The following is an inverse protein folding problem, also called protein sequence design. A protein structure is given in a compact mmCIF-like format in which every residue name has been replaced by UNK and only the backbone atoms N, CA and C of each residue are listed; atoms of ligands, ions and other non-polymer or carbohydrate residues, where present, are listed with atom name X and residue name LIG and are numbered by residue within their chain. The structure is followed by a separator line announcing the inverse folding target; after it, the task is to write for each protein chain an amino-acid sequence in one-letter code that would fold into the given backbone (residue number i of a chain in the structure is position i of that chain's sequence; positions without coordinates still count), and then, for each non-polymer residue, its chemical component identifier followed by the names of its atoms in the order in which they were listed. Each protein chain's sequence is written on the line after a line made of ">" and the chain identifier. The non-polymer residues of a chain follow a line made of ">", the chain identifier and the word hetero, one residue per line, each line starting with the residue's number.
data_IF_921122885860
#
_entry.id   IF_921122885860
#
_cell.length_a   1.000
_cell.length_b   1.000
_cell.length_c   1.000
_cell.angle_alpha   90.00
_cell.angle_beta   90.00
_cell.angle_gamma   90.00
#
_symmetry.space_group_name_H-M   'P 1'
#
loop_
_entity.id
_entity.type
_entity.pdbx_description
1 polymer ?
#
# COMPACT_ATOMS: atom_id res chain seq x y z
N UNK A 1 -1.26 38.49 -62.66
CA UNK A 1 0.24 37.89 -63.16
C UNK A 1 0.94 38.96 -63.39
N UNK A 2 2.26 38.73 -63.67
CA UNK A 2 3.03 37.83 -62.35
C UNK A 2 3.98 39.18 -61.28
N UNK A 3 4.89 38.60 -60.51
CA UNK A 3 6.05 37.75 -60.85
C UNK A 3 6.71 37.43 -58.94
N UNK A 4 7.35 36.70 -59.01
CA UNK A 4 8.61 36.63 -58.20
C UNK A 4 9.76 35.90 -59.31
N UNK A 5 11.12 36.76 -58.71
CA UNK A 5 12.66 35.71 -57.90
C UNK A 5 12.85 36.62 -56.88
N UNK A 6 13.96 35.98 -56.22
CA UNK A 6 13.82 34.69 -55.24
C UNK A 6 14.87 34.82 -54.00
N UNK A 7 15.59 33.55 -53.81
CA UNK A 7 16.81 33.19 -53.13
C UNK A 7 17.67 34.47 -52.38
N UNK A 8 17.94 34.39 -51.25
CA UNK A 8 19.00 33.54 -50.77
C UNK A 8 18.88 33.24 -49.33
N UNK A 9 20.04 31.94 -49.12
CA UNK A 9 19.97 31.42 -47.45
C UNK A 9 21.29 31.67 -46.68
N UNK A 10 20.78 32.11 -45.44
CA UNK A 10 22.45 31.96 -44.24
C UNK A 10 22.25 31.03 -43.22
N UNK A 11 22.49 30.28 -43.00
CA UNK A 11 22.87 29.08 -42.07
C UNK A 11 23.40 29.46 -40.58
N UNK A 12 23.31 29.69 -39.43
CA UNK A 12 24.47 29.90 -38.72
C UNK A 12 23.91 28.68 -37.69
N UNK A 13 25.03 28.12 -37.11
CA UNK A 13 25.17 26.94 -36.09
C UNK A 13 24.76 27.76 -34.74
N UNK A 14 24.10 27.21 -33.61
CA UNK A 14 24.36 27.64 -32.22
C UNK A 14 25.66 27.46 -31.66
N UNK A 15 26.56 27.66 -30.75
CA UNK A 15 27.60 27.08 -29.80
C UNK A 15 27.40 27.54 -28.63
N UNK A 16 27.73 27.09 -27.03
CA UNK A 16 28.19 26.82 -25.97
C UNK A 16 27.25 28.36 -25.07
N UNK A 17 26.54 27.60 -24.42
CA UNK A 17 26.10 28.05 -23.43
C UNK A 17 26.14 27.35 -22.32
N UNK A 18 27.46 26.97 -21.14
CA UNK A 18 27.58 25.94 -19.89
C UNK A 18 26.80 26.67 -19.16
N UNK A 19 26.60 26.31 -17.94
CA UNK A 19 25.96 26.92 -16.28
C UNK A 19 24.91 27.26 -16.31
N UNK A 20 23.63 25.91 -15.13
CA UNK A 20 23.72 26.28 -13.71
C UNK A 20 22.73 25.01 -13.62
N UNK A 21 23.07 23.85 -13.17
CA UNK A 21 22.25 23.24 -12.72
C UNK A 21 21.79 23.71 -11.19
N UNK A 22 19.89 23.68 -11.00
CA UNK A 22 19.23 24.03 -9.97
C UNK A 22 18.74 22.59 -9.60
N UNK A 23 18.64 22.08 -8.47
CA UNK A 23 18.09 20.54 -8.51
C UNK A 23 16.88 20.77 -7.67
N UNK A 24 16.02 20.44 -8.48
CA UNK A 24 14.19 21.03 -8.36
C UNK A 24 13.77 19.73 -7.14
N UNK A 25 14.10 20.49 -5.89
CA UNK A 25 13.18 20.13 -4.72
C UNK A 25 11.78 19.37 -4.62
N UNK A 26 11.40 18.29 -4.35
CA UNK A 26 9.85 17.78 -4.66
C UNK A 26 9.34 18.33 -3.00
N UNK A 27 8.63 19.11 -3.50
CA UNK A 27 7.32 20.20 -2.03
C UNK A 27 6.69 19.49 -1.50
N UNK A 28 6.52 19.18 -0.30
CA UNK A 28 5.84 18.55 0.31
C UNK A 28 4.91 19.71 0.95
N UNK A 29 5.06 20.75 0.82
CA UNK A 29 4.53 21.90 1.94
C UNK A 29 3.26 22.36 1.11
N UNK A 30 2.45 21.21 0.61
CA UNK A 30 0.82 22.22 -0.25
C UNK A 30 0.15 22.09 0.51
N UNK A 31 -0.05 21.70 2.06
CA UNK A 31 -1.33 22.00 3.10
C UNK A 31 -0.85 22.05 4.55
N UNK A 32 -0.75 23.64 4.20
CA UNK A 32 -0.87 24.34 5.41
C UNK A 32 -1.18 26.08 5.06
N UNK A 33 -2.30 26.34 5.38
CA UNK A 33 -3.07 27.61 5.54
C UNK A 33 -2.52 28.80 6.48
N UNK A 34 -1.76 30.18 5.82
CA UNK A 34 -1.05 30.91 6.64
C UNK A 34 -2.21 31.48 7.65
N UNK A 35 -1.95 31.43 8.66
CA UNK A 35 -2.53 32.26 9.65
C UNK A 35 -1.48 33.52 9.96
N UNK A 36 -2.02 34.75 9.60
CA UNK A 36 -1.35 36.17 9.82
C UNK A 36 -1.79 36.61 11.35
N UNK A 37 -0.39 36.81 11.79
CA UNK A 37 0.25 37.72 13.03
C UNK A 37 -0.65 38.53 13.74
N UNK A 38 -1.08 37.87 15.22
CA UNK A 38 -1.95 38.97 16.22
C UNK A 38 -0.18 39.38 17.21
N UNK A 39 -0.53 40.27 17.87
CA UNK A 39 0.83 40.93 18.76
C UNK A 39 0.41 40.30 19.77
N UNK A 40 1.81 39.87 20.62
CA UNK A 40 1.98 39.78 22.01
C UNK A 40 2.05 40.96 22.94
N UNK A 41 1.31 41.03 24.28
CA UNK A 41 1.78 41.50 25.30
C UNK A 41 3.13 41.41 25.93
N UNK A 42 3.87 42.05 26.85
CA UNK A 42 4.30 41.99 27.67
C UNK A 42 4.59 41.39 29.39
N UNK A 43 5.70 40.77 29.29
CA UNK A 43 5.67 40.77 30.96
C UNK A 43 6.60 40.98 31.52
N UNK A 44 6.90 41.81 32.88
CA UNK A 44 7.92 42.48 33.14
C UNK A 44 9.06 41.66 33.79
N UNK A 45 9.92 41.78 33.98
CA UNK A 45 11.31 41.54 35.04
C UNK A 45 11.41 41.87 36.46
N UNK A 46 11.14 41.00 37.27
CA UNK A 46 11.84 41.34 38.92
C UNK A 46 12.46 39.44 39.40
N UNK A 47 13.08 39.10 40.28
CA UNK A 47 14.74 39.74 40.50
C UNK A 47 15.26 39.18 41.20
N UNK A 48 16.70 38.38 41.24
CA UNK A 48 17.38 37.70 42.29
C UNK A 48 16.69 36.58 43.05
N UNK A 49 18.23 35.67 42.68
CA UNK A 49 19.18 36.01 43.27
C UNK A 49 19.97 34.53 44.33
N UNK A 50 21.52 34.86 44.40
CA UNK A 50 21.63 33.97 45.22
C UNK A 50 21.99 32.20 44.78
N UNK A 51 22.86 31.52 45.53
CA UNK A 51 24.07 30.47 44.99
C UNK A 51 24.66 29.35 46.14
N UNK A 52 25.08 28.50 45.16
CA UNK A 52 26.48 27.70 46.18
C UNK A 52 26.02 26.15 46.96
N UNK A 53 26.49 25.04 46.38
CA UNK A 53 27.19 24.21 47.55
C UNK A 53 26.47 22.80 47.64
N UNK A 54 26.37 21.95 47.20
CA UNK A 54 27.25 20.63 48.06
C UNK A 54 26.35 19.49 48.21
N UNK A 55 26.10 18.65 49.24
CA UNK A 55 27.34 17.91 49.22
C UNK A 55 27.18 16.33 48.84
N UNK A 56 27.87 15.04 49.44
CA UNK A 56 28.14 13.60 48.98
C UNK A 56 27.92 12.55 50.31
N UNK A 57 27.58 11.49 50.37
CA UNK A 57 27.92 10.41 51.36
C UNK A 57 26.69 9.89 52.80
N UNK A 58 26.75 8.80 52.66
CA UNK A 58 26.20 7.95 53.90
C UNK A 58 24.85 7.52 53.74
N UNK A 59 24.65 6.22 53.94
CA UNK A 59 25.29 5.02 54.95
C UNK A 59 24.71 4.34 55.99
N UNK A 60 23.87 3.28 55.80
CA UNK A 60 23.80 2.08 57.09
C UNK A 60 23.51 0.68 56.16
N UNK A 61 23.32 -0.41 56.51
CA UNK A 61 23.95 -1.15 57.75
C UNK A 61 22.80 -1.15 58.94
N UNK A 62 22.98 -2.76 59.47
CA UNK A 62 22.81 -3.94 59.19
C UNK A 62 22.25 -5.04 60.00
N UNK A 63 21.59 -6.01 59.70
CA UNK A 63 21.66 -7.35 60.00
C UNK A 63 20.26 -7.80 59.29
N UNK A 64 19.86 -9.31 59.24
CA UNK A 64 20.92 -10.46 60.34
C UNK A 64 20.18 -11.33 60.80
N UNK A 65 19.35 -12.87 60.93
CA UNK A 65 19.72 -13.48 59.74
C UNK A 65 18.72 -15.28 59.65
N UNK A 66 19.34 -15.71 58.88
CA UNK A 66 18.76 -17.15 58.74
C UNK A 66 17.22 -17.53 58.27
N UNK A 67 17.00 -18.43 57.78
CA UNK A 67 15.62 -18.90 57.11
C UNK A 67 15.86 -19.97 55.81
N UNK A 68 16.10 -21.14 55.59
CA UNK A 68 16.16 -21.77 54.75
C UNK A 68 15.26 -22.80 53.89
N UNK A 69 14.84 -22.06 52.66
CA UNK A 69 14.41 -22.88 51.58
C UNK A 69 14.39 -23.02 50.22
N UNK A 70 15.05 -24.33 49.53
CA UNK A 70 15.52 -24.12 48.48
C UNK A 70 14.42 -23.98 47.51
N UNK A 71 13.99 -23.26 46.73
CA UNK A 71 13.22 -23.50 45.39
C UNK A 71 13.87 -23.29 44.04
N UNK A 72 14.34 -23.70 43.15
CA UNK A 72 14.82 -23.44 41.64
C UNK A 72 14.48 -22.37 41.07
N UNK A 73 15.55 -21.10 41.29
CA UNK A 73 15.75 -20.12 40.44
C UNK A 73 15.96 -20.62 38.67
N UNK A 74 15.20 -21.01 37.96
CA UNK A 74 15.39 -21.22 36.45
C UNK A 74 15.27 -19.70 35.83
N UNK A 75 16.98 -19.58 35.37
CA UNK A 75 16.93 -18.18 34.41
C UNK A 75 16.01 -18.41 33.19
N UNK A 76 15.00 -17.11 33.35
CA UNK A 76 14.44 -16.99 32.02
C UNK A 76 15.43 -16.61 31.38
N UNK A 77 15.86 -17.20 30.53
CA UNK A 77 16.93 -16.85 29.37
C UNK A 77 16.53 -16.19 28.43
N UNK A 78 17.03 -14.68 28.10
CA UNK A 78 17.11 -13.68 27.02
C UNK A 78 17.11 -14.41 25.39
N UNK A 79 15.59 -15.38 25.21
CA UNK A 79 15.73 -15.95 24.13
C UNK A 79 16.12 -15.06 22.66
N UNK A 80 17.73 -15.41 22.24
CA UNK A 80 18.10 -14.84 21.06
C UNK A 80 16.36 -15.11 20.05
N UNK A 81 15.65 -14.43 19.61
CA UNK A 81 15.21 -14.61 18.43
C UNK A 81 15.90 -14.75 17.01
N UNK A 82 15.50 -16.21 16.47
CA UNK A 82 16.44 -17.01 15.53
C UNK A 82 15.27 -16.06 14.35
N UNK A 83 16.49 -15.99 13.54
CA UNK A 83 16.05 -14.81 12.11
C UNK A 83 14.88 -15.49 11.29
N UNK A 84 14.29 -14.47 10.82
CA UNK A 84 12.40 -15.00 10.62
C UNK A 84 12.63 -16.23 9.51
N UNK A 85 12.57 -17.52 9.54
CA UNK A 85 12.36 -18.23 7.84
C UNK A 85 11.83 -17.94 6.95
N UNK A 86 12.50 -18.01 5.81
CA UNK A 86 12.06 -18.17 4.46
C UNK A 86 10.76 -19.14 4.46
N UNK A 87 10.02 -19.17 3.46
CA UNK A 87 8.87 -19.51 3.02
C UNK A 87 8.52 -21.04 3.13
N UNK A 88 10.13 -21.70 2.92
CA UNK A 88 10.09 -23.08 2.68
C UNK A 88 10.29 -24.05 3.92
N UNK A 89 10.13 -23.16 5.39
CA UNK A 89 10.24 -23.76 6.18
C UNK A 89 9.49 -25.17 6.67
N UNK A 90 9.52 -26.22 6.94
CA UNK A 90 8.73 -27.52 6.84
C UNK A 90 7.53 -27.39 7.66
N UNK A 91 6.55 -27.04 7.58
CA UNK A 91 5.33 -27.12 8.50
C UNK A 91 4.13 -27.85 7.56
N UNK A 92 3.48 -28.34 8.76
CA UNK A 92 2.89 -29.46 8.61
C UNK A 92 1.40 -28.20 7.14
N UNK A 93 0.51 -29.23 6.89
CA UNK A 93 -0.66 -28.40 6.30
C UNK A 93 -1.60 -26.68 6.85
N UNK A 94 -1.55 -26.02 6.70
CA UNK A 94 -2.14 -24.93 6.88
C UNK A 94 -4.09 -25.62 7.30
N UNK A 95 -4.61 -25.47 8.58
CA UNK A 95 -6.05 -25.59 8.51
C UNK A 95 -6.96 -24.76 7.38
N UNK A 96 -8.04 -25.05 7.19
CA UNK A 96 -8.82 -23.96 6.72
C UNK A 96 -9.36 -22.31 7.04
N UNK A 97 -8.95 -21.75 6.91
CA UNK A 97 -9.73 -20.69 7.59
C UNK A 97 -11.00 -20.80 8.11
N UNK A 98 -11.51 -20.49 9.28
CA UNK A 98 -12.48 -20.65 9.55
C UNK A 98 -14.01 -19.80 8.99
N UNK A 99 -14.20 -20.35 8.00
CA UNK A 99 -15.56 -19.86 8.02
C UNK A 99 -16.99 -19.02 8.47
N UNK A 100 -16.59 -17.78 8.58
CA UNK A 100 -17.70 -17.18 9.36
C UNK A 100 -19.23 -17.06 8.54
N UNK A 101 -20.24 -16.89 9.79
CA UNK A 101 -21.63 -17.17 9.27
C UNK A 101 -22.00 -15.67 8.29
N UNK A 102 -22.21 -15.34 7.36
CA UNK A 102 -22.43 -14.38 6.95
C UNK A 102 -24.58 -14.61 7.12
N UNK A 103 -24.59 -13.41 7.47
CA UNK A 103 -26.50 -13.86 7.56
C UNK A 103 -27.02 -13.64 6.39
N UNK A 104 -28.32 -14.11 6.38
CA UNK A 104 -29.25 -13.66 4.90
C UNK A 104 -29.50 -12.38 4.32
N UNK A 105 -29.90 -11.77 5.34
CA UNK A 105 -30.37 -9.92 5.14
C UNK A 105 -28.89 -9.44 4.60
N UNK A 106 -27.66 -10.00 5.28
CA UNK A 106 -26.80 -9.31 4.72
C UNK A 106 -25.85 -9.54 3.73
N UNK A 107 -25.91 -10.95 3.35
CA UNK A 107 -25.44 -11.44 2.03
C UNK A 107 -26.81 -10.79 0.95
N UNK A 108 -27.84 -10.83 1.14
CA UNK A 108 -28.85 -10.62 -0.11
C UNK A 108 -28.57 -8.97 -0.39
N UNK A 109 -28.84 -7.78 0.84
CA UNK A 109 -27.97 -6.54 0.57
C UNK A 109 -26.84 -6.61 0.45
N UNK A 110 -25.52 -7.44 0.32
CA UNK A 110 -24.13 -6.92 -0.42
C UNK A 110 -24.14 -7.26 -1.91
N UNK A 111 -25.20 -8.18 -2.05
CA UNK A 111 -25.05 -8.92 -3.56
C UNK A 111 -25.84 -7.49 -4.35
N UNK A 112 -26.96 -7.06 -3.46
CA UNK A 112 -27.32 -6.15 -4.64
C UNK A 112 -26.58 -4.50 -4.66
N UNK A 113 -25.54 -4.36 -3.57
CA UNK A 113 -24.86 -3.54 -3.27
C UNK A 113 -23.64 -3.41 -4.37
N UNK A 114 -23.50 -4.71 -4.21
CA UNK A 114 -22.02 -5.07 -4.93
C UNK A 114 -22.93 -4.95 -6.74
N UNK A 115 -23.79 -5.40 -6.91
CA UNK A 115 -24.41 -5.09 -8.52
C UNK A 115 -24.35 -3.78 -8.59
N UNK A 116 -24.74 -3.11 -7.80
CA UNK A 116 -25.13 -1.49 -8.20
C UNK A 116 -23.76 -0.60 -8.39
N UNK A 117 -22.79 -1.28 -8.06
CA UNK A 117 -21.24 -0.83 -7.79
C UNK A 117 -20.25 -1.03 -8.94
N UNK A 118 -20.77 -2.23 -9.51
CA UNK A 118 -20.30 -3.08 -10.85
C UNK A 118 -21.01 -2.10 -12.10
N UNK A 119 -22.06 -2.01 -12.00
CA UNK A 119 -22.48 -1.01 -12.78
C UNK A 119 -22.08 0.38 -12.88
N UNK A 120 -22.07 0.89 -11.61
CA UNK A 120 -21.33 1.95 -11.41
C UNK A 120 -19.95 2.29 -12.23
N UNK A 121 -19.36 1.28 -12.12
CA UNK A 121 -17.84 1.36 -12.59
C UNK A 121 -17.90 1.20 -13.94
N UNK A 122 -18.93 0.59 -14.60
CA UNK A 122 -19.11 0.15 -15.70
C UNK A 122 -19.41 1.51 -16.87
N UNK A 123 -20.12 2.01 -16.19
CA UNK A 123 -20.94 3.32 -16.78
C UNK A 123 -19.53 4.25 -16.42
N UNK A 124 -18.34 4.91 -16.12
CA UNK A 124 -17.26 5.26 -15.70
C UNK A 124 -16.40 5.02 -17.36
N UNK A 125 -16.45 3.87 -17.80
CA UNK A 125 -15.75 3.26 -19.09
C UNK A 125 -15.63 4.34 -19.78
N UNK A 126 -14.52 4.56 -20.95
CA UNK A 126 -14.78 5.53 -21.93
C UNK A 126 -14.74 4.84 -23.58
N UNK A 127 -15.16 5.44 -24.45
CA UNK A 127 -14.82 4.88 -25.83
C UNK A 127 -13.76 4.33 -26.13
N UNK A 128 -12.24 4.84 -25.38
CA UNK A 128 -11.22 4.07 -26.05
C UNK A 128 -10.82 3.09 -24.91
N UNK A 129 -11.89 2.68 -24.01
CA UNK A 129 -11.82 1.70 -22.87
C UNK A 129 -11.15 1.84 -21.77
N UNK A 130 -10.61 2.98 -21.23
CA UNK A 130 -10.13 3.38 -20.04
C UNK A 130 -11.06 4.09 -19.25
N UNK A 131 -10.82 3.88 -18.26
CA UNK A 131 -11.48 4.64 -16.88
C UNK A 131 -10.75 5.92 -15.77
N UNK A 132 -11.47 6.25 -16.75
CA UNK A 132 -10.08 7.89 -16.28
C UNK A 132 -10.93 8.58 -14.70
N UNK A 133 -10.51 8.80 -13.74
CA UNK A 133 -11.02 9.90 -12.94
C UNK A 133 -11.50 11.33 -13.19
N UNK A 134 -12.56 11.73 -13.09
CA UNK A 134 -12.71 12.72 -13.49
C UNK A 134 -12.76 13.85 -11.78
N UNK A 135 -11.90 13.68 -11.03
CA UNK A 135 -11.25 14.42 -9.72
C UNK A 135 -10.43 14.86 -9.38
N UNK A 136 -9.43 14.14 -9.87
CA UNK A 136 -7.59 14.25 -9.58
C UNK A 136 -7.48 14.46 -10.49
N UNK A 137 -6.17 15.35 -10.76
CA UNK A 137 -6.05 15.89 -12.22
C UNK A 137 -4.79 14.67 -12.30
N UNK A 138 -4.01 13.86 -11.76
CA UNK A 138 -3.14 13.03 -11.76
C UNK A 138 -3.79 11.94 -12.29
N UNK A 139 -4.73 11.66 -12.06
CA UNK A 139 -5.83 10.45 -12.38
C UNK A 139 -6.72 10.40 -13.46
N UNK A 140 -6.65 11.98 -14.09
CA UNK A 140 -7.35 11.83 -15.12
C UNK A 140 -7.15 11.48 -16.68
N UNK A 141 -5.85 10.95 -16.97
CA UNK A 141 -5.33 9.90 -17.69
C UNK A 141 -6.12 8.62 -17.87
N UNK A 142 -6.25 8.07 -16.76
CA UNK A 142 -6.74 6.79 -16.12
C UNK A 142 -6.06 5.80 -15.92
N UNK A 143 -4.91 6.17 -15.97
CA UNK A 143 -3.71 5.42 -16.40
C UNK A 143 -2.98 4.43 -14.85
N UNK A 144 -3.49 4.64 -13.90
CA UNK A 144 -3.82 3.91 -12.41
C UNK A 144 -5.03 3.29 -12.36
N UNK A 145 -6.10 4.15 -12.57
CA UNK A 145 -7.16 3.86 -12.29
C UNK A 145 -8.35 3.06 -12.99
N UNK A 146 -7.68 2.97 -14.19
CA UNK A 146 -8.14 1.53 -15.06
C UNK A 146 -7.62 0.30 -15.09
N UNK A 147 -6.15 -0.29 -14.56
CA UNK A 147 -6.24 -0.87 -14.03
C UNK A 147 -6.88 -1.71 -12.45
N UNK A 148 -6.27 -0.16 -11.37
CA UNK A 148 -7.43 -0.98 -10.43
C UNK A 148 -8.98 -1.11 -10.39
N UNK A 149 -9.68 -0.37 -11.53
CA UNK A 149 -10.76 -1.12 -11.47
C UNK A 149 -11.20 -2.59 -12.37
N UNK A 150 -9.98 -2.58 -13.48
CA UNK A 150 -10.34 -3.60 -14.22
C UNK A 150 -9.59 -4.75 -13.10
N UNK A 151 -8.76 -4.83 -12.50
CA UNK A 151 -8.39 -5.83 -11.77
C UNK A 151 -9.33 -6.65 -10.42
N UNK A 152 -10.25 -5.04 -10.17
CA UNK A 152 -11.20 -5.73 -9.17
C UNK A 152 -12.53 -5.87 -9.91
N UNK A 153 -12.83 -5.59 -10.82
CA UNK A 153 -13.67 -6.30 -11.69
C UNK A 153 -13.35 -7.95 -11.87
N UNK A 154 -12.49 -8.13 -12.31
CA UNK A 154 -11.55 -9.46 -12.77
C UNK A 154 -11.54 -10.20 -11.37
N UNK A 155 -12.28 -10.09 -9.90
CA UNK A 155 -11.74 -10.61 -8.71
C UNK A 155 -13.04 -10.56 -8.30
N UNK A 156 -14.30 -10.26 -8.79
CA UNK A 156 -15.50 -10.68 -8.48
C UNK A 156 -16.10 -11.84 -9.33
N UNK A 157 -16.55 -13.15 -8.34
CA UNK A 157 -17.34 -14.42 -8.59
C UNK A 157 -18.10 -14.03 -9.75
N UNK A 158 -17.79 -15.02 -11.00
CA UNK A 158 -19.00 -14.80 -11.88
C UNK A 158 -20.54 -15.31 -11.80
N UNK A 159 -20.60 -16.00 -10.62
CA UNK A 159 -21.72 -16.23 -10.09
C UNK A 159 -22.21 -15.38 -9.38
N UNK A 160 -21.85 -14.16 -8.85
CA UNK A 160 -22.46 -13.09 -8.42
C UNK A 160 -22.89 -11.87 -9.72
N UNK A 161 -21.88 -11.88 -10.34
CA UNK A 161 -22.06 -10.69 -11.85
C UNK A 161 -21.22 -11.51 -12.57
N UNK A 162 -21.13 -12.25 -13.65
CA UNK A 162 -20.64 -12.34 -14.72
C UNK A 162 -20.14 -11.22 -15.52
N UNK A 163 -18.34 -11.08 -15.80
CA UNK A 163 -17.51 -10.32 -16.48
C UNK A 163 -18.03 -9.78 -17.92
N UNK A 164 -18.48 -8.39 -18.05
CA UNK A 164 -18.36 -7.65 -19.66
C UNK A 164 -17.01 -8.31 -20.22
N UNK A 165 -16.92 -8.98 -20.83
CA UNK A 165 -15.73 -9.16 -21.66
C UNK A 165 -15.73 -8.58 -22.96
N UNK A 166 -16.41 -8.08 -23.31
CA UNK A 166 -16.31 -6.66 -24.16
C UNK A 166 -15.64 -5.30 -23.53
N UNK A 167 -16.10 -5.09 -22.62
CA UNK A 167 -15.87 -3.58 -22.15
C UNK A 167 -14.37 -4.11 -21.02
N UNK A 168 -14.27 -5.51 -20.89
CA UNK A 168 -12.68 -6.17 -19.97
C UNK A 168 -11.77 -6.18 -21.52
N UNK A 169 -12.12 -6.30 -22.65
CA UNK A 169 -11.23 -6.46 -23.51
C UNK A 169 -10.99 -5.25 -23.94
N UNK A 170 -12.10 -4.52 -24.33
CA UNK A 170 -11.68 -2.76 -24.15
C UNK A 170 -10.38 -2.12 -23.51
N UNK A 171 -10.89 -2.20 -22.07
CA UNK A 171 -9.89 -1.89 -21.08
C UNK A 171 -8.64 -2.56 -21.32
N UNK A 172 -8.42 -3.99 -21.35
CA UNK A 172 -7.02 -4.65 -21.55
C UNK A 172 -6.06 -4.19 -22.97
N UNK A 173 -7.23 -4.07 -23.97
CA UNK A 173 -6.27 -3.14 -25.01
C UNK A 173 -5.78 -1.53 -24.91
N UNK A 174 -6.27 -1.04 -23.70
CA UNK A 174 -6.19 0.77 -23.43
C UNK A 174 -4.94 0.57 -23.01
N UNK A 175 -4.72 -0.53 -22.01
CA UNK A 175 -3.82 -0.95 -21.07
C UNK A 175 -2.72 -1.15 -21.80
N UNK A 176 -2.75 -2.03 -22.71
CA UNK A 176 -1.75 -2.53 -24.01
C UNK A 176 -1.20 -1.16 -25.02
N UNK A 177 -2.16 -0.38 -25.17
CA UNK A 177 -1.80 1.11 -25.83
C UNK A 177 -1.43 1.79 -25.08
N UNK A 178 -1.16 2.15 -23.58
CA UNK A 178 -0.46 2.83 -23.01
C UNK A 178 0.99 2.45 -22.41
N UNK A 179 1.65 1.26 -22.35
CA UNK A 179 2.79 0.76 -22.36
C UNK A 179 3.47 1.93 -23.23
N UNK A 180 4.53 2.96 -22.48
CA UNK A 180 5.26 3.71 -23.12
C UNK A 180 6.75 2.70 -23.68
N UNK A 181 7.53 3.44 -24.24
CA UNK A 181 9.11 2.94 -24.78
C UNK A 181 9.76 2.22 -23.77
N UNK A 182 9.95 2.59 -22.82
CA UNK A 182 10.01 1.53 -21.46
C UNK A 182 9.76 0.26 -20.73
N UNK A 183 8.10 0.14 -21.76
CA UNK A 183 7.36 -0.95 -21.08
C UNK A 183 6.31 -0.79 -19.66
N UNK A 184 6.65 0.89 -19.29
CA UNK A 184 6.03 1.43 -18.37
C UNK A 184 4.85 2.04 -18.58
N UNK A 185 3.53 1.90 -17.67
CA UNK A 185 2.37 2.84 -17.38
C UNK A 185 2.56 4.19 -16.32
N UNK A 186 1.68 5.21 -16.66
CA UNK A 186 2.15 6.01 -15.15
C UNK A 186 2.51 7.19 -15.49
N UNK A 187 3.01 7.37 -16.90
CA UNK A 187 3.80 8.42 -17.78
C UNK A 187 3.48 9.46 -18.85
N UNK A 188 2.02 9.67 -18.82
CA UNK A 188 1.90 10.12 -20.46
C UNK A 188 1.21 12.04 -19.36
N UNK A 189 1.79 12.13 -18.29
CA UNK A 189 1.87 13.39 -17.91
C UNK A 189 2.85 13.61 -17.00
N UNK A 190 2.82 15.39 -16.82
CA UNK A 190 4.02 15.70 -16.34
C UNK A 190 4.26 15.30 -15.04
N UNK A 191 3.01 14.86 -14.22
CA UNK A 191 2.81 14.42 -12.86
C UNK A 191 2.48 13.26 -12.94
N UNK A 192 3.36 11.95 -12.66
CA UNK A 192 3.22 10.80 -13.09
C UNK A 192 2.45 10.03 -12.02
N UNK A 193 1.25 9.34 -12.97
CA UNK A 193 0.04 8.11 -12.48
C UNK A 193 0.17 7.52 -11.86
N UNK A 194 0.92 7.12 -10.47
CA UNK A 194 1.33 6.30 -10.08
C UNK A 194 2.56 5.07 -10.46
N UNK A 195 3.12 5.42 -11.19
CA UNK A 195 3.58 4.67 -12.18
C UNK A 195 4.32 2.92 -12.16
N UNK A 196 4.53 2.54 -10.89
CA UNK A 196 4.64 1.25 -10.13
C UNK A 196 3.11 0.52 -9.91
N UNK A 197 2.32 1.04 -9.65
CA UNK A 197 1.32 1.03 -8.90
C UNK A 197 0.14 0.44 -10.23
N UNK A 198 0.33 1.57 -11.18
CA UNK A 198 -0.44 1.00 -12.45
C UNK A 198 -0.07 0.59 -13.58
N UNK A 199 1.49 0.31 -13.82
CA UNK A 199 2.26 -0.60 -14.29
C UNK A 199 1.80 -2.19 -13.68
N UNK A 200 2.13 -2.23 -12.50
CA UNK A 200 2.01 -3.44 -11.68
C UNK A 200 0.35 -4.13 -12.09
N UNK A 201 -0.65 -3.56 -11.79
CA UNK A 201 -2.10 -4.09 -11.73
C UNK A 201 -2.75 -4.12 -13.03
N UNK A 202 -1.77 -3.60 -14.04
CA UNK A 202 -2.16 -3.93 -15.32
C UNK A 202 -1.14 -5.26 -15.97
N UNK A 203 0.02 -5.65 -15.15
CA UNK A 203 0.35 -6.78 -15.33
C UNK A 203 -0.60 -8.19 -15.05
N UNK A 204 -1.20 -7.55 -13.37
CA UNK A 204 -1.64 -8.24 -12.94
C UNK A 204 -3.34 -8.59 -13.87
N UNK A 205 -3.73 -8.16 -14.48
CA UNK A 205 -4.93 -7.98 -15.25
C UNK A 205 -4.42 -9.04 -16.38
N UNK A 206 -3.29 -8.35 -16.70
CA UNK A 206 -2.90 -9.37 -18.46
C UNK A 206 -2.27 -11.07 -17.77
N UNK A 207 -1.98 -11.02 -16.69
CA UNK A 207 -1.70 -12.41 -16.05
C UNK A 207 -3.12 -13.27 -15.55
N UNK A 208 -4.22 -12.47 -15.66
CA UNK A 208 -5.93 -12.98 -14.82
C UNK A 208 -6.41 -12.93 -16.17
N UNK A 209 -6.48 -12.12 -16.97
CA UNK A 209 -6.82 -12.53 -18.89
C UNK A 209 -6.47 -13.23 -19.46
N UNK A 210 -5.24 -13.54 -19.61
CA UNK A 210 -4.00 -14.65 -20.15
C UNK A 210 -4.37 -14.90 -21.62
N UNK A 211 -5.01 -13.33 -21.94
CA UNK A 211 -5.12 -13.21 -23.88
C UNK A 211 -3.44 -13.63 -24.50
N UNK A 212 -4.22 -14.02 -25.69
CA UNK A 212 -3.49 -14.61 -27.02
C UNK A 212 -1.86 -13.44 -26.68
N UNK A 213 -0.90 -14.50 -26.58
CA UNK A 213 0.83 -13.47 -26.57
C UNK A 213 0.95 -12.96 -25.32
N UNK A 214 0.16 -12.65 -24.21
CA UNK A 214 0.29 -11.77 -23.25
C UNK A 214 1.69 -11.90 -22.63
N UNK A 215 2.25 -13.06 -22.76
CA UNK A 215 3.55 -13.37 -22.43
C UNK A 215 4.59 -11.89 -22.88
N UNK A 216 4.91 -12.44 -23.81
CA UNK A 216 5.49 -11.65 -24.79
C UNK A 216 4.86 -10.32 -24.90
N UNK A 217 3.46 -10.05 -25.08
CA UNK A 217 3.26 -8.20 -25.04
C UNK A 217 3.38 -7.67 -23.80
N UNK A 218 3.86 -8.40 -22.46
CA UNK A 218 3.55 -7.44 -21.38
C UNK A 218 5.33 -8.00 -20.68
N UNK A 219 5.95 -8.55 -21.28
CA UNK A 219 7.71 -8.43 -20.92
C UNK A 219 8.10 -7.39 -20.89
N UNK A 220 7.93 -6.20 -21.89
CA UNK A 220 8.96 -5.16 -21.24
C UNK A 220 7.86 -4.58 -19.66
N UNK A 221 7.38 -4.58 -19.13
CA UNK A 221 6.07 -4.45 -18.35
C UNK A 221 7.02 -5.47 -17.51
N UNK A 222 7.26 -6.32 -16.98
CA UNK A 222 8.23 -7.38 -16.14
C UNK A 222 9.20 -6.67 -16.25
N UNK A 223 10.35 -6.85 -17.08
CA UNK A 223 11.63 -5.84 -17.45
C UNK A 223 11.48 -4.53 -16.45
N UNK A 224 10.73 -3.96 -16.76
CA UNK A 224 10.25 -2.46 -16.20
C UNK A 224 10.25 -2.78 -14.77
N UNK A 225 9.41 -3.53 -14.11
CA UNK A 225 9.07 -3.28 -12.62
C UNK A 225 10.51 -3.97 -11.77
N UNK A 226 11.06 -5.05 -12.52
CA UNK A 226 12.39 -5.19 -12.46
C UNK A 226 13.57 -4.33 -11.98
N UNK A 227 13.71 -3.31 -12.92
CA UNK A 227 14.09 -2.01 -13.22
C UNK A 227 14.25 -1.58 -12.16
N UNK A 228 13.28 -0.67 -11.50
CA UNK A 228 12.71 -0.15 -10.33
C UNK A 228 12.89 -0.75 -9.22
N UNK A 229 13.35 -2.17 -8.77
CA UNK A 229 13.35 -2.26 -7.62
C UNK A 229 14.75 -1.88 -7.14
N UNK A 230 14.96 -1.50 -6.32
CA UNK A 230 16.34 -1.40 -5.10
C UNK A 230 16.92 -2.55 -4.51
N UNK A 231 18.11 -2.70 -5.89
CA UNK A 231 18.82 -3.50 -5.73
C UNK A 231 20.31 -3.68 -5.43
N UNK A 232 21.05 -4.76 -5.37
CA UNK A 232 22.61 -4.05 -4.88
C UNK A 232 23.45 -4.12 -6.29
N UNK A 233 22.90 -4.50 -7.30
CA UNK A 233 23.68 -3.94 -8.65
C UNK A 233 23.10 -2.63 -8.82
N UNK A 234 22.37 -1.89 -8.45
CA UNK A 234 22.20 -0.01 -8.29
C UNK A 234 23.09 0.63 -7.41
N UNK A 235 23.76 -0.27 -6.53
CA UNK A 235 24.89 0.72 -5.21
C UNK A 235 24.09 0.17 -4.12
N UNK A 236 22.93 -0.58 -4.16
CA UNK A 236 22.06 -0.20 -2.68
C UNK A 236 22.68 -1.52 -2.03
N UNK A 237 23.73 -1.11 -1.23
CA UNK A 237 24.11 -1.90 0.04
C UNK A 237 23.97 -1.07 1.14
N UNK A 238 23.55 -1.93 2.47
CA UNK A 238 22.86 -1.84 3.68
C UNK A 238 21.73 -1.04 4.18
N UNK A 239 21.25 -0.27 3.12
CA UNK A 239 20.09 0.98 2.98
C UNK A 239 18.98 0.10 3.39
N UNK A 240 18.00 0.60 4.21
CA UNK A 240 16.43 -0.32 4.97
C UNK A 240 15.89 -0.27 3.23
N UNK A 241 16.50 0.80 1.99
CA UNK A 241 15.12 0.51 0.92
C UNK A 241 15.79 -0.81 -0.12
N UNK A 242 16.62 -1.53 0.16
CA UNK A 242 16.89 -2.94 -0.71
C UNK A 242 15.61 -3.38 -0.39
N UNK A 243 15.78 -4.17 -1.59
CA UNK A 243 14.85 -5.67 -2.30
C UNK A 243 13.38 -4.32 -1.98
N UNK A 244 12.75 -3.18 -1.66
CA UNK A 244 11.51 -2.64 -1.86
C UNK A 244 11.18 -2.10 -3.13
N UNK A 245 10.22 -1.47 -3.83
CA UNK A 245 9.65 -0.47 -4.58
C UNK A 245 9.20 0.88 -4.08
N UNK A 246 9.48 1.81 -4.87
CA UNK A 246 8.92 3.22 -4.68
C UNK A 246 7.27 3.38 -5.34
N UNK A 247 7.18 4.33 -5.69
CA UNK A 247 6.05 5.19 -6.74
C UNK A 247 6.55 4.82 -8.37
N UNK A 248 7.14 4.63 -8.26
CA UNK A 248 8.25 4.56 -10.21
C UNK A 248 9.13 5.74 -10.32
N UNK A 249 9.80 5.94 -11.12
CA UNK A 249 10.53 6.84 -12.01
C UNK A 249 10.93 6.66 -13.27
N UNK A 250 11.15 7.61 -13.80
CA UNK A 250 11.54 7.61 -15.11
C UNK A 250 12.53 6.55 -15.77
N UNK A 251 13.90 6.69 -14.87
CA UNK A 251 15.08 5.95 -14.40
C UNK A 251 15.00 5.50 -13.47
N UNK A 252 15.60 3.88 -12.75
CA UNK A 252 15.60 3.66 -11.50
C UNK A 252 16.24 4.29 -10.36
N UNK A 253 16.03 4.32 -9.38
CA UNK A 253 16.63 5.16 -7.75
C UNK A 253 18.54 4.63 -7.75
N UNK A 254 19.00 5.97 -7.39
CA UNK A 254 20.37 5.50 -7.25
C UNK A 254 20.69 5.99 -5.39
N UNK A 255 21.54 4.96 -4.59
CA UNK A 255 21.81 5.10 -3.04
C UNK A 255 22.36 7.25 -3.51
N UNK A 256 22.56 8.15 -2.65
CA UNK A 256 21.94 7.83 -0.83
C UNK A 256 19.88 7.97 -1.24
N UNK A 257 19.67 8.30 -2.24
CA UNK A 257 18.55 8.96 -2.63
C UNK A 257 17.41 8.21 -2.87
N UNK A 258 16.59 7.09 -2.27
CA UNK A 258 15.58 6.18 -2.55
C UNK A 258 14.09 6.96 -2.96
N UNK A 259 13.96 8.25 -2.61
CA UNK A 259 12.83 8.92 -2.66
C UNK A 259 11.78 8.20 -1.82
N UNK A 260 10.45 8.05 -1.80
CA UNK A 260 9.31 7.77 -1.67
C UNK A 260 9.64 5.98 -1.90
N UNK A 261 9.63 5.34 -0.85
CA UNK A 261 9.74 3.92 -1.25
C UNK A 261 8.66 3.19 0.31
N UNK A 262 7.85 2.09 -0.15
CA UNK A 262 6.71 1.42 0.74
C UNK A 262 6.57 0.33 0.66
N UNK A 263 5.31 -0.72 1.43
CA UNK A 263 5.13 -1.69 1.87
C UNK A 263 4.28 -1.71 0.88
N UNK A 264 3.14 -0.72 0.08
CA UNK A 264 2.27 -1.06 -0.36
C UNK A 264 2.56 -1.57 -2.01
N UNK A 265 3.45 -0.39 -2.55
CA UNK A 265 4.10 -0.25 -4.02
C UNK A 265 4.83 -1.99 -4.10
N UNK A 266 5.85 -1.89 -3.12
CA UNK A 266 6.09 -3.54 -2.68
C UNK A 266 5.60 -4.22 -2.79
N UNK A 267 4.25 -4.84 -1.76
CA UNK A 267 2.96 -5.90 -2.29
C UNK A 267 2.72 -5.42 -4.04
N UNK A 268 2.45 -4.76 -4.32
CA UNK A 268 1.80 -4.89 -5.36
C UNK A 268 2.58 -5.18 -6.76
N UNK A 269 4.07 -4.99 -6.19
CA UNK A 269 5.60 -5.19 -7.64
C UNK A 269 5.16 -6.88 -7.28
N UNK A 270 5.40 -7.21 -6.36
CA UNK A 270 5.04 -8.43 -5.79
C UNK A 270 3.91 -8.96 -6.26
N UNK A 271 2.80 -8.99 -6.21
CA UNK A 271 1.92 -9.52 -6.62
C UNK A 271 1.78 -10.14 -8.45
N UNK A 272 1.87 -8.82 -8.82
CA UNK A 272 2.24 -8.85 -10.02
C UNK A 272 3.84 -9.76 -10.75
N UNK A 273 4.65 -9.79 -10.09
CA UNK A 273 5.85 -10.21 -10.64
C UNK A 273 5.27 -12.29 -10.39
N UNK A 274 4.70 -12.49 -9.37
CA UNK A 274 4.07 -13.62 -8.80
C UNK A 274 2.80 -14.37 -9.99
N UNK A 275 1.56 -13.36 -10.42
CA UNK A 275 0.97 -13.58 -11.14
C UNK A 275 1.56 -13.95 -12.46
N UNK A 276 3.05 -13.44 -12.64
CA UNK A 276 3.79 -13.73 -14.04
C UNK A 276 4.23 -14.96 -14.16
N UNK A 277 4.48 -15.94 -12.83
CA UNK A 277 4.91 -16.73 -12.67
C UNK A 277 6.63 -16.73 -12.20
N UNK A 278 6.88 -15.79 -11.87
CA UNK A 278 8.28 -15.55 -10.86
C UNK A 278 8.98 -16.21 -10.12
N UNK A 279 9.72 -17.15 -10.43
CA UNK A 279 9.99 -17.93 -9.11
C UNK A 279 10.14 -17.66 -8.15
N UNK A 280 9.89 -18.29 -6.72
CA UNK A 280 9.82 -17.82 -5.55
C UNK A 280 11.64 -17.48 -4.94
N UNK A 281 12.40 -17.81 -5.12
CA UNK A 281 13.74 -18.00 -5.21
C UNK A 281 14.89 -17.30 -5.36
N UNK A 282 13.78 -16.33 -6.55
CA UNK A 282 14.18 -15.78 -7.22
C UNK A 282 15.32 -14.34 -6.66
N UNK A 283 16.23 -13.73 -7.17
CA UNK A 283 16.80 -12.43 -6.04
C UNK A 283 16.31 -11.55 -6.03
N UNK A 284 15.38 -11.13 -7.12
CA UNK A 284 14.33 -10.23 -6.55
C UNK A 284 13.17 -10.79 -5.51
N UNK A 285 13.06 -12.02 -5.21
CA UNK A 285 11.55 -12.19 -4.41
C UNK A 285 12.55 -12.41 -2.94
N UNK A 286 14.15 -12.71 -3.51
CA UNK A 286 14.98 -12.71 -2.08
C UNK A 286 15.34 -11.54 -0.79
N UNK A 287 15.32 -10.25 -2.21
CA UNK A 287 15.52 -9.22 -1.32
C UNK A 287 14.40 -8.88 -0.82
N UNK A 288 13.24 -8.92 -1.66
CA UNK A 288 12.30 -8.07 -1.04
C UNK A 288 11.89 -8.93 -0.04
N UNK A 289 11.36 -10.06 0.56
CA UNK A 289 11.42 -10.78 1.21
C UNK A 289 11.47 -10.06 2.63
N UNK A 290 13.24 -9.74 2.81
CA UNK A 290 13.73 -9.07 3.66
C UNK A 290 13.64 -7.52 3.64
N UNK A 291 12.89 -6.99 2.70
CA UNK A 291 12.58 -5.53 2.79
C UNK A 291 10.78 -5.77 3.62
N UNK A 292 10.24 -6.26 3.05
CA UNK A 292 8.93 -6.92 4.16
C UNK A 292 8.85 -7.06 5.32
N UNK A 293 9.87 -8.06 5.28
CA UNK A 293 10.31 -8.19 7.34
C UNK A 293 10.88 -7.19 7.81
N UNK A 294 11.68 -6.00 7.20
CA UNK A 294 11.79 -4.79 7.79
C UNK A 294 10.82 -4.20 8.25
N UNK A 295 9.65 -4.40 7.31
CA UNK A 295 8.19 -3.80 7.88
C UNK A 295 7.69 -4.36 8.97
N UNK A 296 7.76 -5.40 9.27
CA UNK A 296 7.46 -6.18 10.38
C UNK A 296 7.57 -5.41 11.62
N UNK A 297 6.56 -4.94 12.67
CA UNK A 297 7.24 -4.63 14.15
C UNK A 297 7.42 -5.40 15.05
N UNK A 298 7.75 -5.61 16.26
CA UNK A 298 7.77 -6.58 16.99
C UNK A 298 6.45 -7.48 17.69
N UNK A 299 5.44 -6.81 17.26
CA UNK A 299 4.23 -7.31 18.04
C UNK A 299 3.32 -8.22 16.89
N UNK A 300 4.02 -8.08 15.39
CA UNK A 300 3.48 -8.88 14.52
C UNK A 300 2.85 -7.82 13.43
N UNK A 301 2.32 -6.75 13.74
CA UNK A 301 1.95 -6.12 12.81
C UNK A 301 2.74 -5.07 12.08
N UNK A 302 2.46 -4.65 11.10
CA UNK A 302 3.35 -4.08 10.06
C UNK A 302 3.66 -2.39 10.15
N UNK A 303 4.54 -1.63 9.44
CA UNK A 303 4.65 -0.54 9.59
C UNK A 303 4.54 0.08 7.73
N UNK A 304 4.53 1.27 7.40
CA UNK A 304 4.52 1.22 5.75
C UNK A 304 5.86 1.67 5.21
N UNK A 305 6.65 1.79 5.68
CA UNK A 305 8.16 2.32 5.35
C UNK A 305 9.00 2.11 6.26
N UNK A 306 10.04 1.12 6.66
CA UNK A 306 11.46 0.97 6.99
C UNK A 306 12.19 2.15 7.03
N UNK A 307 12.04 2.90 6.49
CA UNK A 307 12.89 4.56 5.62
C UNK A 307 12.33 5.77 5.84
N UNK A 308 11.20 5.53 5.69
CA UNK A 308 10.57 7.20 5.91
C UNK A 308 9.60 7.09 7.02
N UNK A 309 10.16 7.34 8.25
CA UNK A 309 9.64 7.39 9.78
C UNK A 309 8.44 8.13 9.72
N UNK A 310 8.30 9.45 8.52
CA UNK A 310 6.89 10.10 8.93
C UNK A 310 6.07 9.68 7.91
N UNK A 311 6.25 8.54 7.72
CA UNK A 311 4.98 7.83 6.47
C UNK A 311 4.63 6.65 7.39
N UNK A 312 4.69 6.54 8.33
CA UNK A 312 4.47 5.65 9.05
C UNK A 312 3.05 6.26 10.46
N UNK A 313 1.82 5.91 9.77
CA UNK A 313 0.73 6.28 10.41
C UNK A 313 0.35 5.94 11.73
N UNK A 314 0.89 4.86 12.13
CA UNK A 314 0.49 4.04 13.36
C UNK A 314 0.78 4.77 14.85
N UNK A 315 0.18 4.51 15.73
CA UNK A 315 0.71 4.59 16.81
C UNK A 315 2.22 4.42 17.49
N UNK A 316 3.09 5.36 18.47
CA UNK A 316 4.13 4.60 18.73
C UNK A 316 4.09 4.19 20.27
N UNK A 317 5.19 3.62 20.40
CA UNK A 317 5.41 2.08 21.47
C UNK A 317 6.47 2.67 21.79
N UNK A 318 6.86 3.60 22.79
CA UNK A 318 8.86 4.00 23.44
C UNK A 318 9.36 4.48 22.59
N UNK A 319 8.67 5.33 21.28
CA UNK A 319 9.21 6.10 20.47
C UNK A 319 9.09 5.06 18.89
N UNK A 320 8.79 3.68 19.38
CA UNK A 320 9.08 2.37 18.00
C UNK A 320 7.76 2.70 17.30
N UNK A 321 7.43 2.86 16.18
CA UNK A 321 6.14 3.31 15.26
C UNK A 321 5.72 1.44 15.43
N UNK A 322 4.60 1.60 15.97
CA UNK A 322 3.56 0.38 15.78
C UNK A 322 2.97 -0.10 14.45
N UNK A 323 2.46 -1.29 14.21
CA UNK A 323 1.80 -1.28 12.99
C UNK A 323 0.49 -0.87 13.14
N UNK A 324 -0.31 -1.10 11.90
CA UNK A 324 -1.21 -0.48 11.88
C UNK A 324 -3.05 -1.10 10.94
N UNK A 325 -3.90 -1.37 10.77
CA UNK A 325 -4.83 -1.71 9.80
C UNK A 325 -3.82 -2.09 8.61
N UNK A 326 -4.32 -0.63 7.00
CA UNK A 326 -4.01 -1.32 6.35
C UNK A 326 -2.14 -1.15 5.78
N UNK A 327 -1.07 -1.00 6.76
CA UNK A 327 0.15 -1.43 6.14
C UNK A 327 0.00 -3.16 6.66
N UNK A 328 -0.53 -3.64 7.90
CA UNK A 328 -0.57 -5.24 8.23
C UNK A 328 -1.53 -5.21 7.23
N UNK A 329 -2.55 -5.11 6.21
CA UNK A 329 -3.07 -6.07 5.41
C UNK A 329 -1.73 -5.99 4.14
N UNK A 330 -0.99 -5.17 3.95
CA UNK A 330 -0.29 -4.94 2.81
C UNK A 330 0.85 -5.58 2.84
N UNK A 331 1.45 -5.98 4.30
CA UNK A 331 2.57 -6.98 4.99
C UNK A 331 2.19 -8.40 4.79
N UNK A 332 0.72 -8.56 5.42
CA UNK A 332 0.40 -9.95 5.28
C UNK A 332 0.16 -10.64 3.91
N UNK A 333 -0.42 -9.77 2.99
CA UNK A 333 -0.70 -10.05 1.42
C UNK A 333 0.70 -9.87 0.53
N UNK A 334 1.49 -9.48 0.80
CA UNK A 334 2.98 -9.34 0.89
C UNK A 334 3.96 -11.03 0.89
N UNK A 335 3.74 -11.07 2.06
CA UNK A 335 4.16 -12.47 2.34
C UNK A 335 3.52 -13.80 1.64
N UNK A 336 2.14 -13.47 1.31
CA UNK A 336 1.51 -14.68 0.88
C UNK A 336 2.08 -14.46 -0.78
N UNK A 337 2.54 -13.06 -1.35
CA UNK A 337 2.74 -12.97 -2.63
C UNK A 337 4.34 -13.57 -3.04
N UNK A 338 5.15 -13.15 -1.59
CA UNK A 338 6.68 -14.02 -1.55
C UNK A 338 6.31 -15.50 -1.07
N UNK A 339 5.34 -16.35 -1.36
CA UNK A 339 4.86 -17.46 -1.28
C UNK A 339 4.89 -18.49 0.66
N UNK A 340 4.74 -17.33 1.49
CA UNK A 340 4.90 -17.43 3.02
C UNK A 340 3.62 -18.81 2.80
N UNK A 341 3.77 -20.10 3.88
CA UNK A 341 2.42 -20.51 4.06
C UNK A 341 1.44 -20.37 5.04
N UNK A 342 0.04 -20.25 4.80
CA UNK A 342 -1.04 -19.16 5.67
C UNK A 342 -1.11 -19.67 7.53
N UNK A 343 0.13 -20.58 7.89
CA UNK A 343 0.37 -21.29 8.95
C UNK A 343 2.09 -21.11 9.31
N UNK A 344 2.84 -20.09 8.96
CA UNK A 344 4.32 -19.75 8.84
C UNK A 344 3.64 -18.53 10.60
N UNK A 345 4.89 -18.68 10.75
CA UNK A 345 5.11 -18.18 12.38
C UNK A 345 4.46 -16.19 12.45
N UNK A 346 5.61 -15.53 11.35
CA UNK A 346 5.25 -14.44 10.95
C UNK A 346 3.66 -13.95 10.11
N UNK A 347 3.55 -15.09 9.52
CA UNK A 347 1.93 -14.57 8.85
C UNK A 347 0.69 -14.74 10.37
N UNK A 348 0.85 -15.78 11.21
CA UNK A 348 0.27 -15.92 12.52
C UNK A 348 0.24 -14.52 12.76
N UNK A 349 1.56 -14.14 13.52
CA UNK A 349 1.55 -12.83 14.34
C UNK A 349 0.81 -11.79 13.49
N UNK A 350 1.08 -11.84 12.30
CA UNK A 350 0.65 -10.37 11.67
C UNK A 350 -1.10 -10.71 11.83
N UNK A 351 -1.45 -11.81 10.89
CA UNK A 351 -2.98 -12.40 11.52
C UNK A 351 -3.79 -11.59 12.45
N UNK A 352 -3.08 -12.50 13.97
CA UNK A 352 -3.73 -12.11 14.95
C UNK A 352 -3.75 -10.88 15.44
N UNK A 353 -2.57 -9.64 15.22
CA UNK A 353 -2.67 -8.22 15.07
C UNK A 353 -3.54 -7.87 14.88
N UNK A 354 -3.86 -8.57 13.13
CA UNK A 354 -5.05 -7.64 12.51
C UNK A 354 -6.49 -7.69 12.95
N UNK A 355 -6.70 -9.36 13.19
CA UNK A 355 -7.71 -9.34 13.89
C UNK A 355 -8.17 -8.83 15.33
N UNK A 356 -7.15 -8.62 16.28
CA UNK A 356 -7.16 -7.72 17.04
C UNK A 356 -7.41 -6.26 17.74
N UNK A 357 -7.15 -6.16 16.29
CA UNK A 357 -7.45 -4.69 16.27
C UNK A 357 -8.76 -4.43 15.07
N UNK A 358 -9.31 -5.14 14.47
CA UNK A 358 -10.25 -5.02 13.34
C UNK A 358 -11.25 -4.39 13.80
N UNK A 359 -11.43 -2.75 12.76
CA UNK A 359 -12.46 -2.06 12.91
C UNK A 359 -13.31 -2.09 11.61
N UNK A 360 -14.53 -2.46 11.28
CA UNK A 360 -15.49 -1.92 9.83
C UNK A 360 -15.90 -0.64 9.53
N UNK A 361 -15.00 0.05 10.44
CA UNK A 361 -15.92 2.28 10.58
C UNK A 361 -14.54 2.80 10.30
N UNK A 362 -12.84 2.27 10.48
CA UNK A 362 -11.95 3.33 10.35
C UNK A 362 -10.52 2.07 10.13
N UNK A 363 -9.74 2.83 9.54
CA UNK A 363 -8.26 2.16 9.81
C UNK A 363 -7.94 2.04 10.93
N UNK A 364 -7.68 0.66 11.65
CA UNK A 364 -7.07 0.71 12.90
C UNK A 364 -5.68 1.08 12.92
N UNK A 365 -5.49 1.19 14.26
CA UNK A 365 -4.03 1.13 14.61
C UNK A 365 -3.14 2.74 14.43
N UNK A 366 -4.06 3.46 13.83
CA UNK A 366 -3.57 5.11 13.26
C UNK A 366 -3.26 5.53 14.36
N UNK A 367 -2.54 6.47 14.23
CA UNK A 367 -1.87 7.04 15.70
C UNK A 367 -3.13 8.46 15.81
N UNK A 368 -2.87 8.84 16.81
CA UNK A 368 -3.70 10.38 17.81
C UNK A 368 -2.82 11.28 16.67
N UNK A 369 -3.51 12.99 17.01
CA UNK A 369 -2.84 14.03 16.75
C UNK A 369 -2.84 13.79 15.22
N UNK A 370 -2.20 14.49 14.74
CA UNK A 370 -1.89 14.52 13.15
C UNK A 370 -2.21 13.61 12.16
N UNK A 371 -2.02 12.01 12.41
CA UNK A 371 -2.65 11.24 11.92
C UNK A 371 -4.22 10.64 12.03
N UNK A 372 -4.83 11.27 12.59
CA UNK A 372 -5.65 10.85 13.60
C UNK A 372 -6.91 11.08 11.98
N UNK A 373 -6.74 12.12 10.80
CA UNK A 373 -7.36 11.79 9.96
C UNK A 373 -7.00 10.72 9.25
N UNK A 374 -6.37 10.21 8.92
CA UNK A 374 -6.31 8.58 8.24
C UNK A 374 -6.83 7.46 8.65
N UNK A 375 -7.94 7.60 10.00
CA UNK A 375 -8.77 6.95 10.24
C UNK A 375 -9.68 6.29 9.30
N UNK A 376 -9.94 7.72 9.12
CA UNK A 376 -10.97 7.67 8.24
C UNK A 376 -10.42 7.36 6.54
N UNK A 377 -10.31 8.96 6.47
CA UNK A 377 -9.30 8.47 4.98
C UNK A 377 -8.63 7.48 4.15
N UNK A 378 -8.36 6.32 4.87
CA UNK A 378 -7.97 5.02 4.74
C UNK A 378 -8.71 3.93 4.84
N UNK A 379 -10.39 4.15 4.94
CA UNK A 379 -10.93 3.13 5.39
C UNK A 379 -11.78 2.25 4.04
N UNK A 380 -12.11 2.52 3.52
CA UNK A 380 -11.84 1.82 2.04
C UNK A 380 -10.50 1.55 1.63
N UNK A 381 -9.24 1.39 1.70
CA UNK A 381 -8.06 0.82 1.16
C UNK A 381 -8.33 -0.41 2.58
N UNK A 382 -8.11 -0.63 3.80
CA UNK A 382 -8.26 -1.21 4.66
C UNK A 382 -9.36 -1.85 4.64
N UNK A 383 -10.54 -1.71 4.61
CA UNK A 383 -11.69 -2.63 4.31
C UNK A 383 -11.14 -3.68 2.93
N UNK A 384 -10.79 -3.38 1.68
CA UNK A 384 -10.33 -3.95 0.71
C UNK A 384 -8.90 -4.93 1.17
N UNK A 385 -8.05 -4.48 1.65
CA UNK A 385 -6.90 -5.48 2.14
C UNK A 385 -7.44 -5.97 3.05
N UNK A 386 -8.41 -5.87 4.39
CA UNK A 386 -8.55 -6.84 5.08
C UNK A 386 -9.62 -8.37 4.71
N UNK A 387 -10.10 -7.82 3.79
CA UNK A 387 -11.12 -8.77 3.48
C UNK A 387 -10.64 -9.97 2.44
N UNK A 388 -9.68 -9.18 1.86
CA UNK A 388 -8.86 -10.36 0.93
C UNK A 388 -7.75 -11.08 2.32
N UNK A 389 -7.60 -10.58 3.29
CA UNK A 389 -6.69 -11.38 4.30
C UNK A 389 -7.08 -11.96 4.82
N UNK A 390 -8.76 -11.34 5.41
CA UNK A 390 -9.83 -12.54 6.21
C UNK A 390 -9.83 -13.51 5.15
N UNK A 391 -10.72 -13.48 3.88
CA UNK A 391 -10.46 -14.41 3.30
C UNK A 391 -9.88 -15.58 2.74
N UNK A 392 -8.38 -15.53 3.12
CA UNK A 392 -7.62 -16.29 3.04
C UNK A 392 -6.97 -16.96 3.86
N UNK A 393 -6.79 -16.05 5.32
CA UNK A 393 -6.22 -16.49 6.14
C UNK A 393 -7.57 -16.28 7.57
N UNK A 394 -8.43 -16.07 7.63
CA UNK A 394 -9.62 -16.27 8.73
C UNK A 394 -9.64 -14.93 9.64
N UNK A 395 -10.64 -14.31 9.71
CA UNK A 395 -10.63 -12.98 10.27
C UNK A 395 -11.60 -13.30 11.58
N UNK A 396 -11.89 -12.53 12.45
CA UNK A 396 -12.68 -13.12 13.68
C UNK A 396 -13.97 -12.84 13.12
N UNK A 397 -14.08 -13.27 14.38
CA UNK A 397 -16.01 -13.89 14.19
C UNK A 397 -16.93 -12.81 14.36
N UNK A 398 -17.89 -12.75 13.49
CA UNK A 398 -18.65 -12.33 12.68
C UNK A 398 -18.09 -10.76 11.68
N UNK A 399 -17.03 -11.54 11.13
CA UNK A 399 -16.80 -10.40 10.29
C UNK A 399 -17.23 -9.98 8.90
N UNK A 400 -17.19 -11.43 8.39
CA UNK A 400 -18.53 -10.90 7.06
C UNK A 400 -19.69 -10.01 7.36
N UNK A 401 -20.30 -10.41 8.06
CA UNK A 401 -21.49 -9.79 8.27
C UNK A 401 -21.34 -7.99 8.37
N UNK A 402 -20.42 -7.63 9.53
CA UNK A 402 -19.89 -6.13 9.86
C UNK A 402 -19.41 -5.42 9.24
N UNK A 403 -18.61 -6.59 7.67
CA UNK A 403 -18.15 -5.80 6.72
C UNK A 403 -19.12 -5.72 5.64
N UNK A 404 -19.63 -5.85 5.23
CA UNK A 404 -21.15 -5.83 4.51
C UNK A 404 -21.86 -5.13 4.80
N UNK A 405 -22.43 -4.93 6.27
CA UNK A 405 -23.27 -4.08 6.84
C UNK A 405 -22.19 -2.39 6.62
N UNK A 406 -21.18 -2.72 6.90
CA UNK A 406 -20.62 -1.28 7.32
C UNK A 406 -20.42 -0.63 6.12
N UNK A 407 -20.42 -1.21 4.87
CA UNK A 407 -19.87 -0.95 3.42
C UNK A 407 -21.31 -0.87 2.61
N UNK A 408 -22.57 -1.44 3.15
CA UNK A 408 -24.00 -1.15 2.71
C UNK A 408 -24.54 -0.04 2.81
N UNK A 409 -24.40 0.23 4.25
CA UNK A 409 -24.79 1.89 5.06
C UNK A 409 -24.20 2.96 4.33
N UNK A 410 -22.89 2.92 3.81
CA UNK A 410 -22.37 3.71 3.04
C UNK A 410 -22.48 3.98 1.69
N UNK A 411 -23.38 3.19 1.28
CA UNK A 411 -23.50 3.10 -0.22
C UNK A 411 -24.67 4.24 -0.81
N UNK A 412 -24.14 4.91 -2.40
CA UNK A 412 -25.12 5.98 -2.78
C UNK A 412 -26.07 5.52 -3.57
N UNK A 413 -27.01 6.77 -3.91
CA UNK A 413 -28.16 5.64 -4.24
C UNK A 413 -27.70 5.41 -6.15
N UNK A 414 -26.52 6.23 -6.39
CA UNK A 414 -26.12 5.64 -7.91
C UNK A 414 -25.20 4.75 -8.17
N UNK A 415 -24.97 3.58 -6.79
CA UNK A 415 -24.60 2.49 -6.64
C UNK A 415 -22.65 2.95 -6.36
N UNK A 416 -22.42 4.20 -5.98
CA UNK A 416 -21.23 4.76 -5.45
C UNK A 416 -20.97 4.40 -4.22
N UNK A 417 -19.64 4.61 -3.88
CA UNK A 417 -19.00 5.49 -2.61
C UNK A 417 -18.62 6.61 -2.83
N UNK A 418 -18.47 6.95 -1.45
CA UNK A 418 -17.32 8.26 -1.53
C UNK A 418 -16.92 8.61 -0.33
N UNK A 419 -15.20 8.72 0.14
CA UNK A 419 -15.11 9.04 1.38
C UNK A 419 -15.14 10.60 1.60
N UNK A 420 -15.42 11.30 2.60
CA UNK A 420 -16.11 12.46 3.12
C UNK A 420 -15.06 13.06 3.52
N UNK A 421 -13.50 12.67 3.39
CA UNK A 421 -11.82 12.71 3.76
C UNK A 421 -11.34 12.62 2.39
N UNK A 422 -10.56 13.49 2.16
CA UNK A 422 -9.44 14.04 0.61
C UNK A 422 -8.31 13.46 0.72
N UNK A 423 -8.00 12.66 2.12
CA UNK A 423 -6.39 12.16 2.29
C UNK A 423 -6.85 11.41 1.42
N UNK A 424 -5.63 10.90 0.72
CA UNK A 424 -5.18 10.10 0.00
C UNK A 424 -6.32 8.88 -1.08
N UNK A 425 -7.37 9.99 -1.66
CA UNK A 425 -7.53 10.06 -3.22
C UNK A 425 -9.60 9.24 -2.95
N UNK A 426 -9.55 8.70 -1.65
CA UNK A 426 -10.51 7.88 -1.72
C UNK A 426 -12.51 8.95 -1.76
N UNK A 427 -12.24 10.32 -1.63
CA UNK A 427 -13.21 11.17 -1.94
C UNK A 427 -13.81 11.17 -3.51
N UNK A 428 -12.19 10.19 -4.14
CA UNK A 428 -12.49 10.00 -5.87
C UNK A 428 -13.85 8.95 -5.85
N UNK A 429 -14.99 9.08 -5.96
CA UNK A 429 -15.93 7.54 -6.52
C UNK A 429 -15.25 6.83 -6.92
N UNK A 430 -14.37 6.88 -8.27
CA UNK A 430 -14.06 5.26 -8.66
C UNK A 430 -12.62 4.75 -7.59
N UNK A 431 -12.06 5.56 -6.73
CA UNK A 431 -11.17 4.64 -5.87
C UNK A 431 -11.91 4.18 -4.83
N UNK A 432 -12.98 4.95 -4.18
CA UNK A 432 -13.88 4.54 -3.29
C UNK A 432 -15.42 2.93 -3.29
N UNK A 433 -15.48 3.20 -4.42
CA UNK A 433 -16.42 2.17 -5.22
C UNK A 433 -15.32 1.02 -5.69
N UNK A 434 -14.33 1.15 -5.96
CA UNK A 434 -12.98 0.26 -6.29
C UNK A 434 -12.72 -0.68 -5.31
N UNK A 435 -12.35 0.04 -3.88
CA UNK A 435 -12.03 -0.55 -2.85
C UNK A 435 -13.14 -0.99 -2.06
N UNK A 436 -14.65 -0.23 -2.17
CA UNK A 436 -16.12 -1.07 -2.05
C UNK A 436 -16.44 -2.84 -2.34
N UNK A 437 -16.21 -2.39 -3.51
CA UNK A 437 -16.41 -3.45 -4.22
C UNK A 437 -15.63 -4.65 -4.06
N UNK A 438 -14.14 -4.72 -4.14
CA UNK A 438 -13.33 -5.85 -4.32
C UNK A 438 -13.62 -6.17 -2.09
N UNK A 439 -13.77 -5.28 -1.02
CA UNK A 439 -14.06 -5.42 0.08
C UNK A 439 -15.48 -6.90 0.25
N UNK A 440 -16.76 -6.15 -0.63
CA UNK A 440 -18.05 -6.96 -0.99
C UNK A 440 -17.86 -7.96 -1.53
N UNK A 441 -16.70 -8.46 -2.96
CA UNK A 441 -16.92 -9.49 -3.11
C UNK A 441 -16.40 -10.51 -2.17
N UNK A 442 -14.92 -9.96 -1.33
CA UNK A 442 -14.41 -11.45 -0.50
C UNK A 442 -14.90 -11.42 0.42
N UNK A 443 -16.04 -10.97 1.25
CA UNK A 443 -16.62 -11.06 2.25
C UNK A 443 -18.19 -11.74 1.56
N UNK A 444 -18.78 -11.73 0.61
CA UNK A 444 -19.65 -12.88 -0.04
C UNK A 444 -19.59 -13.88 -0.12
N UNK A 445 -17.55 -13.69 -0.65
CA UNK A 445 -16.79 -15.18 -1.66
C UNK A 445 -17.36 -16.44 -0.37
N UNK A 446 -17.52 -17.80 -0.21
CA UNK A 446 -17.12 -18.46 -0.09
C UNK A 446 -18.32 -18.61 1.16
N UNK A 447 -19.48 -18.84 1.14
CA UNK A 447 -20.55 -19.13 1.41
C UNK A 447 -21.93 -19.72 0.86
N UNK A 448 -21.17 -20.67 -0.10
CA UNK A 448 -22.48 -21.54 -0.98
C UNK A 448 -21.32 -23.11 -0.48
N UNK A 449 -21.73 -23.95 -0.40
CA UNK A 449 -21.77 -25.47 0.35
C UNK A 449 -22.58 -25.69 1.70
#
# INVERSE_FOLDING_TARGET
>A
MPSKPSREEKRRHPSDRRGARQGVGWCDDAVMGKFKSAKRPAVPQSQQGLSRREAVHGLCVVTGAAGALCLNATSSGCKKEEPPTGPDMPLPPAPEPARDNLGSQARTRGLESLRAAIDFLWRQQADDGGIPSRVYEVLKSGQSTTPLVLLTLLQVPAEVVPIDEARANRAMDNLLRRLDRRGAIGFEREIPDYPCYATSMALSCAATMQRAQWKQNWAPAIAWLESQQFKAERGWDGHPALGGWGMGSEAPRVPPEPGHVDLSMTRRCLEALHSCGYERDSSAFLLARDFVLRCQGPRGGFIYSPVLARLNKGEKLDGTPMGYGSATTDGLLALLALGYPPNHPEVLRGVEVLRTMHQPHENPGIGRKIFQAFREALKGYYRAGASCVFHILGGPVGWRDAMVTAIADEQRSDGSWLNKNRLQNEDDPLVATTHSVLALSKALSGGGG
#
